data_IF_751684726214
#
_entry.id   IF_751684726214
#
_cell.length_a   1.000
_cell.length_b   1.000
_cell.length_c   1.000
_cell.angle_alpha   90.00
_cell.angle_beta   90.00
_cell.angle_gamma   90.00
#
_symmetry.space_group_name_H-M   'P 1'
#
loop_
_entity.id
_entity.type
_entity.pdbx_description
1 polymer ?
#
# COMPACT_ATOMS: atom_id res chain seq x y z
N UNK A 1 -7.94 -9.39 15.45
CA UNK A 1 -9.10 -7.54 15.97
C UNK A 1 -10.16 -7.97 14.82
N UNK A 2 -11.62 -8.08 15.44
CA UNK A 2 -12.70 -8.09 14.08
C UNK A 2 -12.49 -6.81 13.63
N UNK A 3 -12.38 -7.09 12.13
CA UNK A 3 -12.54 -5.73 11.03
C UNK A 3 -13.23 -4.55 11.44
N UNK A 4 -14.72 -4.84 12.00
CA UNK A 4 -15.33 -3.58 12.31
C UNK A 4 -14.74 -3.17 13.98
N UNK A 5 -14.23 -3.77 14.62
CA UNK A 5 -13.50 -3.13 15.68
C UNK A 5 -12.47 -2.02 15.54
N UNK A 6 -11.81 -2.82 14.39
CA UNK A 6 -10.33 -2.06 14.17
C UNK A 6 -10.47 -0.92 13.67
N UNK A 7 -12.31 -0.43 12.04
CA UNK A 7 -12.51 0.21 11.80
C UNK A 7 -12.99 1.20 12.46
N UNK A 8 -13.37 1.07 14.18
CA UNK A 8 -14.16 1.97 14.64
C UNK A 8 -12.85 2.38 15.58
N UNK A 9 -11.90 1.83 16.01
CA UNK A 9 -10.86 2.24 16.21
C UNK A 9 -10.23 3.29 15.57
N UNK A 10 -9.89 3.27 14.35
CA UNK A 10 -9.44 4.28 13.46
C UNK A 10 -10.53 5.39 13.27
N UNK A 11 -11.56 5.12 13.15
CA UNK A 11 -12.65 6.45 13.50
C UNK A 11 -12.68 7.23 14.78
N UNK A 12 -12.33 6.43 15.96
CA UNK A 12 -12.44 7.45 16.99
C UNK A 12 -10.86 8.15 17.52
N UNK A 13 -9.68 7.68 16.89
CA UNK A 13 -8.59 8.19 16.83
C UNK A 13 -8.37 9.74 15.73
N UNK A 14 -9.30 9.37 14.80
CA UNK A 14 -9.34 9.85 13.21
C UNK A 14 -10.39 11.55 14.34
N UNK A 15 -10.93 11.28 14.88
CA UNK A 15 -11.50 12.35 15.26
C UNK A 15 -11.51 13.42 16.44
N UNK A 16 -10.72 12.05 17.31
CA UNK A 16 -9.68 12.87 17.89
C UNK A 16 -8.18 13.87 17.76
N UNK A 17 -8.04 13.22 16.82
CA UNK A 17 -6.53 13.92 15.63
C UNK A 17 -6.83 15.23 15.25
N UNK A 18 -8.29 15.25 14.35
CA UNK A 18 -9.11 15.81 13.68
C UNK A 18 -9.15 17.12 15.09
N UNK A 19 -9.59 17.28 15.50
CA UNK A 19 -10.13 18.11 17.18
C UNK A 19 -11.59 18.95 16.29
N UNK A 20 -11.40 19.85 16.79
CA UNK A 20 -12.67 20.97 16.74
C UNK A 20 -12.30 21.56 15.26
N UNK A 21 -13.52 21.45 14.18
CA UNK A 21 -13.14 21.62 12.89
C UNK A 21 -14.50 23.33 12.58
N UNK A 22 -14.24 24.11 12.36
CA UNK A 22 -14.26 25.13 11.72
C UNK A 22 -15.40 24.83 10.45
N UNK A 23 -17.21 24.63 10.56
CA UNK A 23 -17.83 24.70 9.61
C UNK A 23 -17.58 25.10 7.97
N UNK A 24 -17.28 26.39 8.65
CA UNK A 24 -16.83 27.81 7.84
C UNK A 24 -15.80 27.32 6.98
N UNK A 25 -14.79 26.65 7.10
CA UNK A 25 -13.49 26.34 6.63
C UNK A 25 -13.58 25.10 5.52
N UNK A 26 -15.20 24.08 5.68
CA UNK A 26 -14.94 23.48 4.81
C UNK A 26 -16.13 23.88 3.65
N UNK A 27 -15.29 23.70 2.69
CA UNK A 27 -15.98 24.14 1.12
C UNK A 27 -16.98 23.01 0.66
N UNK A 28 -16.52 21.53 0.90
CA UNK A 28 -17.43 20.68 0.19
C UNK A 28 -17.09 19.35 0.82
N UNK A 29 -18.00 18.63 1.38
CA UNK A 29 -17.48 17.16 0.91
C UNK A 29 -18.48 16.42 0.60
N UNK A 30 -17.69 15.09 -0.49
CA UNK A 30 -18.25 14.61 -1.04
C UNK A 30 -18.46 14.87 -2.28
N UNK A 31 -17.90 16.00 -3.27
CA UNK A 31 -17.97 16.68 -4.28
C UNK A 31 -17.76 16.12 -5.52
N UNK A 32 -18.85 16.21 -6.72
CA UNK A 32 -18.94 15.49 -7.94
C UNK A 32 -18.28 16.62 -8.78
N UNK A 33 -17.54 16.21 -9.27
CA UNK A 33 -16.87 16.73 -10.45
C UNK A 33 -17.12 16.46 -11.96
N UNK A 34 -16.89 17.14 -12.71
CA UNK A 34 -16.76 16.32 -14.45
C UNK A 34 -16.09 17.45 -14.78
N UNK A 35 -14.92 16.80 -15.34
CA UNK A 35 -13.56 17.04 -16.25
C UNK A 35 -13.81 16.98 -17.65
N UNK A 36 -14.17 17.71 -18.47
CA UNK A 36 -14.04 17.53 -20.03
C UNK A 36 -12.88 17.58 -20.09
N UNK A 37 -12.14 16.14 -21.13
CA UNK A 37 -10.51 15.47 -20.94
C UNK A 37 -11.06 15.13 -22.85
N UNK A 38 -10.35 16.17 -23.37
CA UNK A 38 -10.76 15.67 -25.12
C UNK A 38 -12.10 15.58 -25.83
N UNK A 39 -12.69 14.30 -26.37
CA UNK A 39 -13.71 13.87 -26.45
C UNK A 39 -14.60 13.14 -25.17
N UNK A 40 -13.72 13.18 -23.78
CA UNK A 40 -14.48 12.39 -23.05
C UNK A 40 -14.76 12.91 -21.88
N UNK A 41 -15.59 12.85 -20.96
CA UNK A 41 -15.72 12.95 -20.11
C UNK A 41 -15.33 12.31 -18.33
N UNK A 42 -14.42 12.81 -17.43
CA UNK A 42 -13.80 12.24 -16.16
C UNK A 42 -15.01 12.79 -15.49
N UNK A 43 -15.83 11.90 -14.88
CA UNK A 43 -16.79 12.12 -13.42
C UNK A 43 -15.92 11.17 -12.25
N UNK A 44 -15.83 12.34 -10.94
CA UNK A 44 -15.55 11.97 -9.79
C UNK A 44 -16.08 12.31 -8.69
N UNK A 45 -15.04 12.35 -7.66
CA UNK A 45 -15.67 12.65 -6.04
C UNK A 45 -14.89 13.16 -5.37
N UNK A 46 -14.73 13.71 -4.47
CA UNK A 46 -13.60 14.72 -4.26
C UNK A 46 -14.06 14.16 -2.36
N UNK A 47 -13.29 13.67 -1.19
CA UNK A 47 -13.98 13.46 -0.50
C UNK A 47 -14.17 14.48 0.53
N UNK A 48 -13.18 15.60 0.95
CA UNK A 48 -13.43 16.78 1.35
C UNK A 48 -12.43 17.86 0.75
N UNK A 49 -12.95 19.42 1.08
CA UNK A 49 -12.36 20.33 0.12
C UNK A 49 -12.59 21.49 1.48
N UNK A 50 -11.16 21.97 2.03
CA UNK A 50 -10.93 22.49 2.93
C UNK A 50 -10.26 24.51 2.01
N UNK A 51 -11.01 25.54 2.89
CA UNK A 51 -10.60 26.82 3.08
C UNK A 51 -9.20 26.71 3.64
N UNK A 52 -8.21 27.55 3.73
CA UNK A 52 -6.89 27.81 4.13
C UNK A 52 -7.11 29.10 4.21
N UNK A 53 -6.87 29.72 3.14
CA UNK A 53 -7.02 31.05 3.09
C UNK A 53 -7.71 31.48 1.51
N UNK A 54 -7.17 32.94 1.48
CA UNK A 54 -7.54 33.94 0.12
C UNK A 54 -7.30 33.33 -0.87
N UNK A 55 -6.20 32.47 -0.92
CA UNK A 55 -5.29 32.24 -2.33
C UNK A 55 -5.48 30.51 -2.17
N UNK A 56 -5.79 29.62 -1.36
CA UNK A 56 -5.20 28.56 -1.10
C UNK A 56 -6.48 27.93 -0.65
N UNK A 57 -6.60 26.41 -1.84
CA UNK A 57 -7.56 25.64 -0.77
C UNK A 57 -6.74 24.28 -0.83
N UNK A 58 -7.27 23.16 -0.16
CA UNK A 58 -6.74 21.70 0.57
C UNK A 58 -7.53 20.71 0.17
N UNK A 59 -7.03 19.92 -0.59
CA UNK A 59 -8.05 18.56 -0.67
C UNK A 59 -7.72 17.54 -0.06
N UNK A 60 -8.66 17.03 0.87
CA UNK A 60 -7.97 15.55 1.55
C UNK A 60 -8.90 14.69 1.00
N UNK A 61 -8.20 13.76 0.77
CA UNK A 61 -8.26 12.33 0.42
C UNK A 61 -8.41 11.29 1.54
N UNK A 62 -9.75 10.80 2.09
CA UNK A 62 -9.11 9.87 3.59
C UNK A 62 -8.63 8.30 3.02
N UNK A 63 -7.46 7.58 3.36
CA UNK A 63 -7.36 6.40 2.65
C UNK A 63 -7.17 5.62 3.86
N UNK A 64 -7.38 4.29 4.18
CA UNK A 64 -7.32 3.43 5.35
C UNK A 64 -6.61 1.83 5.19
N UNK A 65 -5.84 2.36 4.33
CA UNK A 65 -4.92 1.44 3.49
C UNK A 65 -4.03 0.73 4.69
N UNK A 66 -3.60 -0.17 4.82
CA UNK A 66 -2.23 -0.92 5.67
C UNK A 66 -0.81 -0.29 5.65
N UNK A 67 -0.83 0.01 4.25
CA UNK A 67 0.92 0.44 4.09
C UNK A 67 0.69 2.08 3.63
N UNK A 68 1.52 3.08 3.91
CA UNK A 68 1.43 4.09 3.50
C UNK A 68 2.21 4.05 1.77
N UNK A 69 1.67 5.58 1.42
CA UNK A 69 2.43 5.27 0.12
C UNK A 69 3.82 5.98 -0.26
N UNK A 70 4.35 5.10 -0.80
CA UNK A 70 5.80 6.11 -1.42
C UNK A 70 5.59 7.04 -1.37
N UNK A 71 6.96 7.89 -1.67
CA UNK A 71 6.66 9.30 -1.83
C UNK A 71 6.52 9.98 -3.33
N UNK A 72 7.02 8.70 -4.44
CA UNK A 72 7.08 8.40 -6.36
C UNK A 72 5.67 8.69 -5.78
N UNK A 73 4.41 7.38 -5.20
CA UNK A 73 3.34 7.43 -5.29
C UNK A 73 2.51 8.46 -5.21
N UNK A 74 2.75 9.07 -4.45
CA UNK A 74 1.87 10.48 -3.82
C UNK A 74 2.62 11.64 -4.93
N UNK A 75 3.48 11.77 -5.04
CA UNK A 75 4.21 12.81 -6.52
C UNK A 75 3.62 13.01 -7.44
N UNK A 76 3.61 11.38 -7.73
CA UNK A 76 2.81 11.11 -9.39
C UNK A 76 1.08 10.82 -9.60
N UNK A 77 0.66 10.74 -8.25
CA UNK A 77 -0.79 10.42 -8.26
C UNK A 77 -1.38 11.32 -9.36
N UNK A 78 -1.78 10.06 -10.08
CA UNK A 78 -3.23 10.45 -11.38
C UNK A 78 -4.07 11.37 -10.37
N UNK A 79 -5.07 10.32 -9.62
CA UNK A 79 -5.84 10.81 -8.84
C UNK A 79 -6.06 11.91 -8.09
N UNK A 80 -4.65 12.87 -7.48
CA UNK A 80 -4.22 14.19 -6.97
C UNK A 80 -4.36 15.38 -7.89
N UNK A 81 -4.04 14.70 -9.35
CA UNK A 81 -3.59 16.02 -10.49
C UNK A 81 -5.03 15.93 -10.71
N UNK A 82 -5.96 14.64 -11.07
CA UNK A 82 -7.10 15.16 -11.66
C UNK A 82 -8.03 15.99 -10.80
N UNK A 83 -7.80 16.05 -9.24
CA UNK A 83 -8.47 16.65 -8.21
C UNK A 83 -7.90 17.98 -7.84
N UNK A 84 -6.82 18.28 -8.44
CA UNK A 84 -6.31 19.55 -8.88
C UNK A 84 -7.19 20.27 -9.67
N UNK A 85 -7.03 19.67 -11.03
CA UNK A 85 -7.53 20.22 -12.05
C UNK A 85 -9.15 20.67 -11.67
N UNK A 86 -9.86 19.83 -10.86
CA UNK A 86 -11.22 20.07 -10.74
C UNK A 86 -11.32 21.22 -9.58
N UNK A 87 -10.87 20.97 -8.79
CA UNK A 87 -10.72 22.15 -7.77
C UNK A 87 -10.54 23.72 -8.21
N UNK A 88 -9.64 23.69 -9.28
CA UNK A 88 -9.17 24.72 -10.17
C UNK A 88 -10.32 25.43 -11.06
N UNK A 89 -10.97 24.36 -11.45
CA UNK A 89 -12.35 24.92 -12.38
C UNK A 89 -13.58 25.01 -11.18
N UNK A 90 -13.70 24.70 -10.45
CA UNK A 90 -14.30 25.04 -9.32
C UNK A 90 -14.95 26.16 -8.27
N UNK A 91 -13.61 26.53 -7.63
CA UNK A 91 -12.69 27.41 -7.34
C UNK A 91 -11.94 28.28 -7.58
N UNK A 92 -12.02 28.74 -9.07
CA UNK A 92 -11.12 29.68 -9.78
C UNK A 92 -9.81 30.52 -8.96
N UNK A 93 -10.73 31.00 -7.59
CA UNK A 93 -9.71 32.03 -6.83
C UNK A 93 -8.69 31.70 -6.61
N UNK A 94 -8.74 30.03 -6.06
CA UNK A 94 -8.08 29.51 -6.15
C UNK A 94 -6.28 29.24 -6.45
N UNK A 95 -5.44 29.87 -6.33
CA UNK A 95 -4.24 29.93 -6.83
C UNK A 95 -3.24 28.84 -6.32
N UNK A 96 -3.28 28.35 -5.12
CA UNK A 96 -2.73 27.62 -4.49
C UNK A 96 -4.00 26.34 -4.19
N UNK A 97 -3.39 24.94 -4.61
CA UNK A 97 -4.37 23.58 -4.00
C UNK A 97 -2.59 22.82 -3.58
N UNK A 98 -3.44 22.32 -1.83
CA UNK A 98 -2.76 21.59 -1.52
C UNK A 98 -3.57 20.19 -1.58
N UNK A 99 -2.68 19.02 -1.54
CA UNK A 99 -3.35 18.12 -2.15
C UNK A 99 -2.73 16.89 -1.13
N UNK A 100 -3.45 16.51 -0.28
CA UNK A 100 -3.54 15.65 1.29
C UNK A 100 -4.04 13.89 0.95
N UNK A 101 -2.93 13.00 0.89
CA UNK A 101 -3.70 11.59 1.62
C UNK A 101 -3.83 11.69 3.21
N UNK A 102 -5.04 11.87 3.58
CA UNK A 102 -5.18 11.27 5.06
C UNK A 102 -5.11 10.17 5.26
N UNK A 103 -3.83 9.35 5.86
CA UNK A 103 -3.53 7.96 5.99
C UNK A 103 -4.15 7.62 7.58
N UNK A 104 -5.49 7.71 7.71
CA UNK A 104 -6.56 7.38 8.37
C UNK A 104 -5.80 6.05 9.72
N UNK A 105 -5.57 4.91 8.82
CA UNK A 105 -4.68 3.60 9.88
C UNK A 105 -3.58 4.15 10.91
N UNK A 106 -2.87 5.03 10.12
CA UNK A 106 -1.46 5.66 10.13
C UNK A 106 -1.38 6.71 11.56
N UNK A 107 -2.70 7.81 11.04
CA UNK A 107 -2.34 8.72 12.03
C UNK A 107 -1.71 10.15 10.83
N UNK A 108 -1.26 9.41 9.50
CA UNK A 108 -0.25 10.66 9.05
C UNK A 108 -0.99 10.97 7.70
N UNK A 109 -0.42 12.41 7.71
CA UNK A 109 -0.90 12.85 6.21
C UNK A 109 0.51 12.99 5.36
N UNK A 110 0.24 12.71 4.23
CA UNK A 110 1.11 12.59 2.79
C UNK A 110 0.66 13.81 2.10
N UNK A 111 1.27 15.07 2.08
CA UNK A 111 1.05 15.99 1.23
C UNK A 111 1.76 16.18 0.19
N UNK A 112 1.57 16.66 -1.29
CA UNK A 112 2.06 16.93 -2.47
C UNK A 112 1.30 18.31 -3.19
N UNK A 113 1.83 18.78 -4.11
CA UNK A 113 1.54 20.08 -5.12
C UNK A 113 1.66 19.74 -6.55
N UNK A 114 0.85 20.12 -7.39
CA UNK A 114 0.97 20.05 -8.92
C UNK A 114 1.59 21.24 -9.56
N UNK A 115 2.63 21.64 -10.15
CA UNK A 115 2.76 22.03 -11.38
C UNK A 115 1.84 22.17 -12.97
N UNK A 116 1.79 23.27 -13.56
CA UNK A 116 0.99 22.87 -14.38
C UNK A 116 1.44 21.99 -15.68
N UNK A 117 3.03 21.46 -15.73
CA UNK A 117 3.00 20.63 -16.55
C UNK A 117 2.44 19.10 -16.11
N UNK A 118 2.38 19.12 -14.63
CA UNK A 118 1.87 18.07 -13.76
C UNK A 118 0.38 17.40 -14.20
N UNK A 119 0.12 18.62 -14.30
CA UNK A 119 -1.88 18.78 -14.57
C UNK A 119 -2.04 18.87 -16.19
N UNK A 120 -0.93 19.35 -17.18
CA UNK A 120 -1.48 18.72 -18.83
C UNK A 120 -1.24 17.63 -19.12
N UNK A 121 -0.13 16.67 -18.01
CA UNK A 121 0.78 15.60 -18.66
C UNK A 121 -0.46 14.25 -18.12
N UNK A 122 -1.19 14.69 -17.16
CA UNK A 122 -2.23 13.84 -16.01
C UNK A 122 -3.46 14.06 -17.34
N UNK A 123 -3.83 15.02 -17.98
CA UNK A 123 -4.81 15.24 -18.47
C UNK A 123 -4.76 14.59 -19.94
N UNK A 124 -3.53 14.84 -20.70
CA UNK A 124 -3.23 14.00 -21.80
C UNK A 124 -3.00 12.62 -21.21
N UNK A 125 -2.60 11.99 -20.36
CA UNK A 125 -2.16 10.59 -20.04
C UNK A 125 -3.99 9.64 -20.28
N UNK A 126 -4.96 10.87 -19.54
CA UNK A 126 -6.12 10.10 -19.24
C UNK A 126 -7.12 10.20 -20.74
N UNK A 127 -6.41 11.49 -21.74
CA UNK A 127 -7.24 11.17 -22.88
C UNK A 127 -6.82 10.50 -24.16
N UNK A 128 -5.25 9.71 -23.72
CA UNK A 128 -4.82 8.94 -24.18
C UNK A 128 -5.12 7.72 -24.56
N UNK A 129 -5.24 7.49 -23.05
CA UNK A 129 -5.98 6.44 -22.30
C UNK A 129 -7.67 5.96 -22.78
N UNK A 130 -8.63 7.18 -22.47
CA UNK A 130 -9.87 6.61 -23.38
C UNK A 130 -9.61 6.96 -24.71
N UNK A 131 -9.12 7.07 -25.57
CA UNK A 131 -9.15 6.90 -26.99
C UNK A 131 -8.21 5.22 -27.08
N UNK A 132 -7.13 5.37 -26.73
CA UNK A 132 -7.22 3.90 -26.40
C UNK A 132 -8.11 2.92 -26.06
N UNK A 133 -9.01 3.19 -24.95
CA UNK A 133 -9.70 2.07 -24.75
C UNK A 133 -11.46 2.13 -25.83
N UNK A 134 -11.88 3.57 -26.59
CA UNK A 134 -12.66 3.39 -27.50
C UNK A 134 -12.71 2.56 -28.18
N UNK A 135 -11.05 2.82 -29.07
CA UNK A 135 -10.57 1.90 -30.05
C UNK A 135 -10.30 0.63 -30.37
N UNK A 136 -9.88 0.15 -29.01
CA UNK A 136 -9.60 -1.07 -29.05
C UNK A 136 -10.81 -2.37 -29.13
N UNK A 137 -10.23 -3.15 -30.22
CA UNK A 137 -11.13 -4.09 -30.54
C UNK A 137 -10.37 -5.76 -30.06
N UNK A 138 -9.82 -5.59 -29.06
CA UNK A 138 -9.24 -6.82 -28.12
C UNK A 138 -8.75 -6.12 -26.82
N UNK A 139 -8.74 -6.56 -25.87
CA UNK A 139 -8.32 -6.91 -24.14
C UNK A 139 -7.55 -7.82 -23.79
N UNK A 140 -6.57 -7.94 -24.38
CA UNK A 140 -5.89 -9.19 -23.70
C UNK A 140 -5.61 -8.95 -22.31
N UNK A 141 -6.07 -10.35 -21.56
CA UNK A 141 -5.65 -9.97 -20.24
C UNK A 141 -3.96 -9.99 -19.81
N UNK A 142 -3.95 -9.07 -18.79
CA UNK A 142 -2.06 -9.13 -18.24
C UNK A 142 -2.34 -9.47 -17.34
N UNK A 143 -1.39 -9.89 -16.67
CA UNK A 143 -0.93 -10.14 -15.37
C UNK A 143 -0.29 -9.21 -14.77
N UNK A 144 -0.60 -8.71 -13.49
CA UNK A 144 -0.28 -7.45 -12.72
C UNK A 144 -0.72 -8.03 -11.26
N UNK A 145 0.16 -6.91 -10.41
CA UNK A 145 0.15 -6.93 -9.29
C UNK A 145 -1.40 -6.88 -8.25
N UNK A 146 -2.07 -6.82 -9.53
CA UNK A 146 -3.47 -6.87 -8.97
C UNK A 146 -4.38 -8.08 -8.82
N UNK A 147 -3.91 -9.16 -10.22
CA UNK A 147 -4.59 -10.39 -10.17
C UNK A 147 -4.85 -11.83 -9.25
N UNK A 148 -4.11 -11.15 -7.79
CA UNK A 148 -4.69 -12.25 -6.56
C UNK A 148 -5.90 -11.52 -6.25
N UNK A 149 -6.50 -10.16 -6.43
CA UNK A 149 -7.81 -10.04 -5.86
C UNK A 149 -9.10 -9.33 -7.04
N UNK A 150 -8.50 -9.45 -8.33
CA UNK A 150 -9.69 -10.15 -9.35
C UNK A 150 -10.13 -10.50 -9.56
N UNK A 151 -12.12 -10.26 -9.83
CA UNK A 151 -13.47 -11.33 -9.28
C UNK A 151 -12.69 -11.76 -10.56
N UNK A 152 -12.46 -11.96 -11.77
CA UNK A 152 -12.78 -12.63 -13.15
C UNK A 152 -11.45 -13.94 -12.97
N UNK A 153 -10.60 -13.45 -12.20
CA UNK A 153 -9.73 -14.51 -11.99
C UNK A 153 -9.58 -15.39 -12.19
N UNK A 154 -11.20 -16.43 -11.99
CA UNK A 154 -10.85 -18.05 -12.28
C UNK A 154 -11.52 -17.94 -13.91
N UNK A 155 -11.65 -17.40 -14.34
CA UNK A 155 -12.23 -17.40 -15.85
C UNK A 155 -11.20 -16.93 -16.65
N UNK A 156 -9.99 -16.23 -16.28
CA UNK A 156 -8.66 -15.11 -17.13
C UNK A 156 -7.54 -16.23 -17.14
N UNK A 157 -7.55 -16.31 -18.45
CA UNK A 157 -7.01 -17.05 -19.74
C UNK A 157 -5.57 -16.98 -19.09
N UNK A 158 -4.80 -15.94 -19.15
CA UNK A 158 -3.54 -15.55 -18.48
C UNK A 158 -3.21 -15.87 -16.99
N UNK A 159 -4.29 -16.09 -16.28
CA UNK A 159 -4.13 -16.46 -14.94
C UNK A 159 -3.99 -17.82 -14.82
N UNK A 160 -4.53 -18.72 -15.33
CA UNK A 160 -4.82 -19.89 -15.68
C UNK A 160 -3.37 -20.62 -16.60
N UNK A 161 -2.53 -19.82 -17.39
CA UNK A 161 -1.45 -20.04 -17.88
C UNK A 161 -0.59 -19.90 -16.97
N UNK A 162 -0.46 -18.63 -16.25
CA UNK A 162 0.41 -18.19 -14.92
C UNK A 162 0.43 -19.63 -14.02
N UNK A 163 -0.67 -20.27 -13.70
CA UNK A 163 -1.08 -21.13 -12.36
C UNK A 163 -0.50 -22.66 -12.94
N UNK A 164 0.23 -22.70 -14.19
CA UNK A 164 0.32 -23.59 -15.01
C UNK A 164 1.81 -23.80 -15.56
N UNK A 165 2.67 -21.91 -14.78
CA UNK A 165 3.98 -22.40 -14.72
C UNK A 165 4.50 -21.45 -16.62
N UNK A 166 3.52 -21.57 -16.98
CA UNK A 166 3.62 -20.93 -18.23
C UNK A 166 5.21 -19.78 -18.65
N UNK A 167 6.07 -20.23 -19.23
CA UNK A 167 7.05 -18.43 -19.63
C UNK A 167 6.92 -17.90 -21.23
N UNK A 168 6.52 -16.81 -21.23
CA UNK A 168 6.57 -16.39 -22.65
C UNK A 168 8.13 -15.63 -22.57
N UNK A 169 9.13 -15.73 -21.56
CA UNK A 169 10.44 -15.23 -22.28
C UNK A 169 10.98 -15.64 -20.91
N UNK A 170 12.41 -16.30 -21.55
CA UNK A 170 13.81 -16.73 -20.78
C UNK A 170 14.87 -16.59 -21.31
N UNK A 171 15.73 -15.57 -20.88
CA UNK A 171 16.86 -14.49 -20.86
C UNK A 171 18.06 -15.65 -21.28
N UNK A 172 18.50 -15.89 -22.71
CA UNK A 172 19.66 -16.90 -22.63
C UNK A 172 21.24 -16.08 -22.35
N UNK A 173 20.75 -15.00 -22.56
CA UNK A 173 22.62 -14.23 -22.14
C UNK A 173 22.52 -13.93 -20.56
N UNK A 174 22.86 -13.55 -19.82
CA UNK A 174 22.93 -12.63 -18.71
C UNK A 174 23.26 -11.65 -18.65
N UNK A 175 24.40 -11.24 -19.39
CA UNK A 175 24.73 -10.27 -19.41
C UNK A 175 24.08 -8.77 -20.58
N UNK A 176 22.82 -9.78 -20.93
CA UNK A 176 21.38 -8.59 -21.69
C UNK A 176 20.93 -8.19 -20.75
N UNK A 177 20.71 -7.08 -20.17
CA UNK A 177 20.23 -6.32 -18.53
C UNK A 177 18.77 -6.09 -18.96
N UNK A 178 18.74 -5.93 -20.40
CA UNK A 178 17.21 -5.43 -20.19
C UNK A 178 16.59 -6.69 -20.35
N UNK A 179 17.04 -8.05 -21.15
CA UNK A 179 16.46 -9.52 -21.21
C UNK A 179 16.43 -9.81 -19.51
N UNK A 180 17.29 -9.72 -18.68
CA UNK A 180 17.88 -9.97 -17.45
C UNK A 180 16.10 -9.34 -16.87
N UNK A 181 16.17 -8.05 -16.90
CA UNK A 181 14.82 -7.22 -16.12
C UNK A 181 13.57 -8.01 -16.41
N UNK A 182 13.59 -7.82 -18.08
CA UNK A 182 12.05 -8.35 -18.48
C UNK A 182 11.47 -9.74 -18.00
N UNK A 183 12.62 -10.88 -17.86
CA UNK A 183 12.55 -12.09 -17.11
C UNK A 183 12.16 -11.86 -15.75
N UNK A 184 12.96 -11.41 -14.93
CA UNK A 184 12.78 -10.81 -13.81
C UNK A 184 11.26 -10.26 -13.55
N UNK A 185 10.53 -9.53 -13.86
CA UNK A 185 9.28 -9.23 -13.79
C UNK A 185 8.26 -10.03 -14.22
N UNK A 186 8.75 -11.14 -15.57
CA UNK A 186 7.34 -11.93 -15.49
C UNK A 186 7.45 -12.97 -14.31
N UNK A 187 8.61 -13.44 -13.87
CA UNK A 187 9.13 -14.92 -12.90
C UNK A 187 8.29 -14.03 -11.39
N UNK A 188 8.09 -12.40 -11.22
CA UNK A 188 7.89 -11.88 -9.83
C UNK A 188 6.38 -11.60 -9.99
N UNK A 189 5.72 -12.02 -11.22
CA UNK A 189 4.51 -11.54 -11.22
C UNK A 189 3.32 -13.41 -11.28
N UNK A 190 4.11 -14.15 -12.02
CA UNK A 190 4.10 -15.78 -11.79
C UNK A 190 4.08 -16.34 -10.50
N UNK A 191 5.36 -15.96 -9.82
CA UNK A 191 5.55 -16.19 -8.31
C UNK A 191 4.29 -15.69 -7.58
N UNK A 192 4.06 -13.89 -7.82
CA UNK A 192 2.79 -13.66 -6.63
C UNK A 192 1.52 -14.47 -7.14
N UNK A 193 0.99 -14.46 -8.08
CA UNK A 193 0.02 -15.72 -8.77
C UNK A 193 -0.06 -16.99 -8.01
N UNK A 194 0.85 -18.09 -8.25
CA UNK A 194 1.03 -19.39 -7.62
C UNK A 194 0.87 -19.08 -5.91
N UNK A 195 1.82 -17.72 -5.38
CA UNK A 195 1.47 -17.56 -3.77
C UNK A 195 -0.16 -17.47 -3.61
N UNK A 196 -0.44 -16.50 -4.19
CA UNK A 196 -2.21 -15.72 -3.94
C UNK A 196 -2.54 -17.55 -4.52
N UNK A 197 -2.64 -18.40 -5.31
CA UNK A 197 -3.11 -19.67 -5.05
C UNK A 197 -2.93 -20.92 -4.05
N UNK A 198 -1.76 -20.70 -3.68
CA UNK A 198 -1.58 -21.39 -2.61
C UNK A 198 -1.97 -21.06 -1.29
N UNK A 199 -2.18 -19.58 -1.00
CA UNK A 199 -3.12 -19.22 0.10
C UNK A 199 -4.34 -19.91 0.53
N UNK A 200 -5.12 -19.47 -0.99
CA UNK A 200 -6.47 -20.00 -1.08
C UNK A 200 -6.52 -21.53 -0.79
N UNK A 201 -5.80 -22.24 -1.40
CA UNK A 201 -5.65 -23.44 -0.89
C UNK A 201 -5.43 -24.53 0.75
N UNK A 202 -4.45 -23.28 0.93
CA UNK A 202 -4.28 -23.25 2.80
C UNK A 202 -5.48 -22.91 3.65
N UNK A 203 -5.89 -22.15 3.44
CA UNK A 203 -7.25 -21.56 3.83
C UNK A 203 -8.48 -22.76 3.81
N UNK A 204 -8.51 -23.42 2.61
CA UNK A 204 -9.30 -24.61 2.42
C UNK A 204 -8.88 -25.94 3.76
N UNK A 205 -7.45 -25.93 3.42
CA UNK A 205 -7.12 -27.13 4.65
C UNK A 205 -7.17 -26.89 5.78
N UNK A 206 -6.75 -25.35 6.36
CA UNK A 206 -7.06 -24.39 7.87
C UNK A 206 -8.57 -24.69 8.20
N UNK A 207 -9.66 -24.25 7.52
CA UNK A 207 -10.94 -24.70 7.64
C UNK A 207 -11.11 -25.78 8.00
N UNK A 208 -10.59 -26.97 7.38
CA UNK A 208 -10.62 -28.16 7.67
C UNK A 208 -9.91 -28.36 9.40
N UNK A 209 -8.54 -28.23 9.82
CA UNK A 209 -8.19 -28.36 10.57
C UNK A 209 -8.55 -28.07 11.37
N UNK A 210 -9.89 -26.65 12.05
CA UNK A 210 -10.46 -25.83 12.92
C UNK A 210 -11.56 -26.96 14.11
N UNK A 211 -11.41 -28.78 13.30
CA UNK A 211 -11.87 -29.58 13.99
C UNK A 211 -10.82 -30.65 13.70
N UNK A 212 -9.99 -30.25 13.33
CA UNK A 212 -9.14 -31.61 13.08
C UNK A 212 -8.02 -31.40 13.78
N UNK A 213 -6.77 -31.98 14.52
CA UNK A 213 -5.33 -32.17 14.87
C UNK A 213 -4.32 -32.05 13.78
N UNK A 214 -4.94 -33.06 13.13
CA UNK A 214 -4.23 -33.16 12.16
C UNK A 214 -4.83 -33.62 10.47
N UNK A 215 -4.06 -33.54 9.16
CA UNK A 215 -4.77 -34.24 7.87
C UNK A 215 -3.01 -34.65 7.25
N UNK A 216 -3.95 -35.67 7.27
CA UNK A 216 -2.68 -36.24 6.01
C UNK A 216 -3.04 -37.02 4.71
N UNK A 217 -2.73 -35.75 3.96
CA UNK A 217 -3.38 -36.29 2.45
C UNK A 217 -2.17 -35.92 1.19
N UNK A 218 -2.45 -36.65 0.13
CA UNK A 218 -1.33 -37.11 -0.95
C UNK A 218 0.09 -37.12 -0.51
N UNK A 219 0.80 -37.51 0.45
CA UNK A 219 1.91 -37.93 1.33
C UNK A 219 2.19 -36.60 2.20
N UNK A 220 1.45 -35.94 2.44
CA UNK A 220 1.98 -34.56 3.47
C UNK A 220 0.72 -34.75 4.75
N UNK A 221 1.86 -34.76 5.91
CA UNK A 221 1.21 -34.69 6.91
C UNK A 221 1.02 -32.75 6.98
N UNK A 222 -0.44 -32.43 7.80
CA UNK A 222 -0.57 -30.25 7.78
C UNK A 222 -1.18 -30.66 9.16
N UNK A 223 -0.62 -29.41 9.84
CA UNK A 223 -1.31 -29.05 11.02
C UNK A 223 -1.00 -27.72 11.30
N UNK A 224 -1.95 -27.25 12.57
CA UNK A 224 -1.74 -25.59 13.06
C UNK A 224 -1.25 -25.73 14.25
N UNK A 225 -0.05 -24.57 13.94
CA UNK A 225 0.77 -24.30 15.24
C UNK A 225 0.62 -22.83 15.59
N UNK A 226 0.33 -22.75 16.92
CA UNK A 226 0.78 -21.09 17.28
C UNK A 226 1.84 -20.25 16.91
N UNK A 227 2.19 -19.28 16.14
CA UNK A 227 3.56 -18.48 16.45
C UNK A 227 3.53 -17.54 17.07
N UNK A 228 4.44 -16.94 17.36
CA UNK A 228 4.35 -15.21 18.25
C UNK A 228 5.33 -14.35 17.45
N UNK A 229 4.50 -13.26 16.92
CA UNK A 229 5.11 -12.33 16.61
C UNK A 229 5.11 -11.05 17.10
N UNK A 230 6.01 -10.22 16.54
CA UNK A 230 5.90 -8.96 17.67
C UNK A 230 5.41 -7.77 16.50
N UNK A 231 4.56 -7.12 16.82
CA UNK A 231 3.84 -6.00 15.72
C UNK A 231 4.50 -4.06 16.51
N UNK A 232 5.29 -3.37 15.74
CA UNK A 232 5.67 -2.86 16.57
C UNK A 232 5.26 -1.25 16.13
N UNK A 233 4.38 -0.60 16.70
CA UNK A 233 3.47 0.43 16.11
C UNK A 233 4.38 1.57 16.08
N UNK A 234 3.94 2.44 15.21
CA UNK A 234 5.13 3.30 14.04
C UNK A 234 5.55 4.73 14.83
N UNK A 235 4.80 5.47 15.47
CA UNK A 235 4.56 6.66 16.43
C UNK A 235 6.02 6.13 17.44
N UNK A 236 5.79 5.27 18.32
CA UNK A 236 6.68 4.87 19.26
C UNK A 236 8.04 4.58 18.95
N UNK A 237 7.76 3.63 17.65
CA UNK A 237 8.94 3.04 17.42
C UNK A 237 10.05 4.06 16.59
N UNK A 238 9.17 4.91 15.89
CA UNK A 238 9.97 5.99 15.46
C UNK A 238 10.40 7.14 16.80
N UNK A 239 9.80 7.13 17.55
CA UNK A 239 10.07 8.09 18.26
C UNK A 239 11.47 7.42 19.16
N UNK A 240 11.46 5.91 19.58
CA UNK A 240 12.43 5.45 20.33
C UNK A 240 13.97 5.35 19.27
N UNK A 241 13.51 5.22 18.21
CA UNK A 241 14.46 5.28 17.79
C UNK A 241 15.23 6.72 17.06
N UNK A 242 14.54 7.94 16.99
CA UNK A 242 15.07 8.55 16.18
C UNK A 242 15.87 9.10 17.66
N UNK A 243 15.26 8.86 19.32
CA UNK A 243 15.97 9.28 20.38
C UNK A 243 17.59 8.61 20.39
N UNK A 244 17.23 7.75 20.13
CA UNK A 244 18.91 6.75 20.21
C UNK A 244 19.58 6.59 19.39
N UNK A 245 19.05 7.64 17.94
CA UNK A 245 20.16 7.54 17.02
C UNK A 245 20.74 8.86 16.73
N UNK A 246 19.53 10.39 17.30
CA UNK A 246 19.80 11.29 17.02
C UNK A 246 19.13 12.02 15.65
N UNK A 247 18.53 10.66 15.36
CA UNK A 247 17.83 10.95 13.85
C UNK A 247 16.74 11.75 13.48
N UNK A 248 16.53 12.05 12.49
CA UNK A 248 15.20 12.61 12.52
C UNK A 248 14.28 11.69 11.95
N UNK A 249 13.13 11.81 12.43
CA UNK A 249 12.14 10.60 12.47
C UNK A 249 11.62 10.54 10.79
N UNK A 250 11.63 11.27 10.01
CA UNK A 250 11.99 11.10 8.37
C UNK A 250 13.15 10.00 7.79
N UNK A 251 14.43 10.36 8.50
CA UNK A 251 15.90 9.31 8.31
C UNK A 251 15.19 8.03 8.52
N UNK A 252 14.62 7.93 10.02
CA UNK A 252 14.66 6.83 10.60
C UNK A 252 13.65 6.27 9.72
N UNK A 253 12.31 6.51 9.29
CA UNK A 253 11.32 6.14 8.17
C UNK A 253 12.31 5.38 7.18
N UNK A 254 13.19 6.49 6.42
CA UNK A 254 13.31 6.50 5.40
C UNK A 254 14.95 4.98 5.07
N UNK A 255 15.47 4.82 6.65
CA UNK A 255 16.04 3.52 6.44
C UNK A 255 16.14 2.70 6.38
N UNK A 256 14.29 2.56 7.30
CA UNK A 256 14.15 1.47 7.63
C UNK A 256 13.25 0.91 6.56
N UNK A 257 12.80 1.35 5.99
CA UNK A 257 11.80 1.17 4.94
C UNK A 257 10.44 0.76 4.72
N UNK A 258 10.30 -0.39 6.15
CA UNK A 258 9.37 -0.98 6.60
C UNK A 258 9.77 -0.76 8.30
N UNK A 259 8.56 -0.94 9.04
CA UNK A 259 8.82 -1.03 10.50
C UNK A 259 8.02 -2.72 10.53
N UNK A 260 9.37 -3.36 10.58
CA UNK A 260 9.19 -5.01 11.32
C UNK A 260 10.34 -5.29 12.16
N UNK A 261 9.99 -6.72 12.48
CA UNK A 261 10.99 -7.19 12.94
C UNK A 261 12.67 -7.43 12.16
N UNK A 262 12.61 -7.76 10.99
CA UNK A 262 13.63 -8.01 10.55
C UNK A 262 14.64 -6.64 9.72
N UNK A 263 13.58 -5.52 9.54
CA UNK A 263 14.47 -4.43 9.82
C UNK A 263 15.02 -3.71 10.84
N UNK A 264 14.21 -3.77 11.59
CA UNK A 264 14.72 -3.19 13.10
C UNK A 264 15.88 -4.26 13.87
N UNK A 265 15.42 -5.39 13.18
CA UNK A 265 17.14 -5.91 13.66
C UNK A 265 18.07 -5.87 12.86
N UNK A 266 17.84 -5.64 11.38
CA UNK A 266 19.00 -5.22 10.43
C UNK A 266 19.36 -3.70 10.89
N UNK A 267 18.66 -2.54 11.28
CA UNK A 267 18.50 -1.66 11.67
C UNK A 267 19.72 -1.43 12.60
N UNK A 268 19.72 -1.95 14.22
CA UNK A 268 19.93 -2.20 15.41
C UNK A 268 21.59 -2.97 14.97
N UNK A 269 21.63 -4.00 14.14
CA UNK A 269 22.82 -4.22 13.76
C UNK A 269 23.73 -3.26 13.02
N UNK A 270 23.39 -2.68 12.11
CA UNK A 270 24.13 -1.84 11.72
C UNK A 270 24.62 -0.72 12.33
N UNK A 271 23.77 -0.21 13.90
CA UNK A 271 24.20 0.81 14.67
C UNK A 271 24.48 0.20 15.52
N UNK A 272 24.84 -1.35 16.13
CA UNK A 272 25.80 -1.73 16.64
C UNK A 272 27.35 -1.32 15.95
N UNK A 273 27.53 -0.82 14.89
CA UNK A 273 28.98 -0.30 14.50
C UNK A 273 29.31 0.68 15.03
N UNK A 274 28.13 1.39 15.62
CA UNK A 274 28.42 3.07 16.05
C UNK A 274 28.24 3.23 17.62
N UNK A 275 27.39 2.43 17.88
CA UNK A 275 26.96 2.32 19.82
C UNK A 275 27.65 0.94 20.10
N UNK A 276 27.76 1.18 21.53
CA UNK A 276 28.45 -0.11 22.39
C UNK A 276 27.08 -0.47 22.68
N UNK A 277 27.44 -1.87 22.71
CA UNK A 277 26.68 -3.31 22.67
C UNK A 277 25.92 -3.24 23.79
N UNK A 278 26.01 -2.54 24.78
CA UNK A 278 25.04 -2.35 25.57
C UNK A 278 23.82 -1.57 25.54
N UNK A 279 24.22 -0.47 24.88
CA UNK A 279 22.99 0.44 24.20
C UNK A 279 22.27 -0.06 23.36
N UNK A 280 22.99 -1.14 22.49
CA UNK A 280 21.72 -1.65 21.14
C UNK A 280 20.89 -2.59 22.22
N UNK A 281 21.47 -3.37 22.88
CA UNK A 281 20.71 -4.59 24.07
C UNK A 281 19.35 -4.00 24.58
N UNK A 282 19.95 -2.47 25.22
CA UNK A 282 18.83 -2.09 26.14
C UNK A 282 17.74 -1.51 24.86
N UNK A 283 17.78 -0.64 24.00
CA UNK A 283 17.15 -0.12 23.20
C UNK A 283 16.23 -0.92 22.22
N UNK A 284 17.25 -2.46 21.61
CA UNK A 284 15.93 -3.28 21.57
C UNK A 284 15.02 -4.16 22.70
N UNK A 285 15.95 -4.00 23.98
CA UNK A 285 14.47 -4.33 24.90
C UNK A 285 13.58 -3.33 24.95
N UNK A 286 13.24 -1.90 24.73
CA UNK A 286 12.59 -1.24 25.22
C UNK A 286 11.35 -1.63 23.46
N UNK A 287 12.26 -1.34 22.49
CA UNK A 287 11.58 -1.29 21.57
C UNK A 287 10.54 -2.82 21.24
N UNK A 288 10.83 -4.07 22.18
CA UNK A 288 10.47 -5.02 22.21
C UNK A 288 9.06 -4.88 23.28
N UNK A 289 9.35 -4.21 24.29
CA UNK A 289 8.28 -3.79 25.09
C UNK A 289 7.24 -2.97 25.13
N UNK A 290 7.48 -2.27 23.85
CA UNK A 290 6.66 -0.84 23.15
C UNK A 290 5.74 -2.08 22.05
N UNK A 291 6.18 -3.06 21.79
CA UNK A 291 5.82 -3.71 20.60
C UNK A 291 4.54 -4.73 20.74
N UNK A 292 3.28 -4.80 20.43
CA UNK A 292 2.44 -5.26 20.39
C UNK A 292 2.55 -6.90 20.07
N UNK A 293 2.74 -8.28 21.44
CA UNK A 293 2.68 -9.48 21.22
C UNK A 293 1.37 -9.86 20.21
N UNK A 294 1.42 -10.35 19.09
CA UNK A 294 0.43 -11.26 17.95
C UNK A 294 0.57 -12.58 17.65
N UNK A 295 -0.13 -13.24 18.96
CA UNK A 295 -0.28 -14.73 18.01
C UNK A 295 -0.96 -15.06 16.80
N UNK A 296 -0.35 -15.50 16.19
CA UNK A 296 -1.06 -16.13 14.48
C UNK A 296 -1.09 -17.57 14.20
N UNK A 297 -2.11 -18.44 14.42
CA UNK A 297 -1.37 -19.30 13.66
C UNK A 297 -1.17 -19.69 12.23
N UNK A 298 -0.39 -20.73 12.41
CA UNK A 298 0.36 -20.94 10.84
C UNK A 298 0.13 -22.26 10.85
N UNK A 299 -0.21 -22.53 9.21
CA UNK A 299 -0.24 -24.26 8.95
C UNK A 299 0.92 -24.44 8.53
N UNK A 300 1.61 -25.63 8.94
CA UNK A 300 2.48 -26.22 9.11
C UNK A 300 2.31 -27.73 8.44
N UNK A 301 3.32 -27.62 7.28
CA UNK A 301 3.26 -28.81 5.60
C UNK A 301 4.68 -29.60 5.94
N UNK A 302 4.32 -30.97 6.66
CA UNK A 302 5.57 -31.78 6.23
C UNK A 302 5.52 -33.33 5.18
N UNK A 303 6.10 -33.72 4.04
CA UNK A 303 6.18 -34.75 3.53
C UNK A 303 6.16 -36.06 4.92
N UNK A 304 5.37 -36.86 4.43
CA UNK A 304 5.41 -37.66 5.17
C UNK A 304 6.15 -39.08 4.57
N UNK A 305 7.40 -39.53 5.07
CA UNK A 305 8.33 -40.77 4.46
C UNK A 305 7.23 -42.42 4.48
#
# INVERSE_FOLDING_TARGET
MDVFAEGLAILRRFIAEQGVVDHRDVLAIEKEFRLPVGPFEVLGFIDRVDWIDDETVEVIDYKTNHQLFTRDEVDTSLQMSLYEVAVRRLWPWAKKVKLTFWMLRHGVRQETTRTEEQLADALAYVETLGRQTETATEYPARLNTNCSYCDHRKQCPAYADALKGKREFIVEDLADLEGVAREREEVARLAKALYARKEELEDILKAQLKERDELVLGGVRYRMFATTSLDYPLEPTLTLLADATGLSRDEVLGKLGAIDKKALDALLKSLGKKLDKPRVSLLKAELEAHADKRMSPRLWAKEVA
#
